data_IF_595607444585
#
_entry.id   IF_595607444585
#
_cell.length_a   1.000
_cell.length_b   1.000
_cell.length_c   1.000
_cell.angle_alpha   90.00
_cell.angle_beta   90.00
_cell.angle_gamma   90.00
#
_symmetry.space_group_name_H-M   'P 1'
#
loop_
_entity.id
_entity.type
_entity.pdbx_description
1 polymer ?
#
# COMPACT_ATOMS: atom_id res chain seq x y z
N UNK A 1 9.83 -4.20 -54.68
CA UNK A 1 10.80 -3.21 -54.21
C UNK A 1 10.58 -3.06 -52.46
N UNK A 2 11.05 -2.32 -51.83
CA UNK A 2 10.62 -2.78 -50.58
C UNK A 2 9.26 -2.65 -49.70
N UNK A 3 9.11 -2.76 -48.86
CA UNK A 3 8.14 -2.69 -47.75
C UNK A 3 8.72 -1.38 -46.52
N UNK A 4 8.13 -0.89 -45.96
CA UNK A 4 8.09 -0.03 -44.84
C UNK A 4 7.95 1.58 -45.67
N UNK A 5 7.95 2.55 -44.37
CA UNK A 5 7.20 2.65 -43.03
C UNK A 5 6.40 3.66 -43.53
N UNK A 6 5.50 4.27 -42.25
CA UNK A 6 5.22 3.87 -40.95
C UNK A 6 3.59 4.48 -40.52
N UNK A 7 2.64 3.73 -40.06
CA UNK A 7 2.47 4.35 -38.81
C UNK A 7 2.74 5.38 -38.04
N UNK A 8 2.65 6.53 -37.92
CA UNK A 8 3.40 7.75 -36.59
C UNK A 8 1.94 8.50 -36.25
N UNK A 9 2.12 8.05 -34.98
CA UNK A 9 0.86 8.21 -33.96
C UNK A 9 1.38 9.54 -33.68
N UNK A 10 0.94 11.01 -33.71
CA UNK A 10 1.67 12.38 -33.15
C UNK A 10 2.09 12.06 -31.57
N UNK A 11 3.26 12.53 -31.25
CA UNK A 11 4.15 12.29 -30.36
C UNK A 11 3.22 12.86 -29.02
N UNK A 12 2.41 14.17 -29.03
CA UNK A 12 1.97 14.39 -28.19
C UNK A 12 0.85 13.83 -27.05
N UNK A 13 0.25 12.60 -28.25
CA UNK A 13 -0.72 11.77 -27.64
C UNK A 13 -0.05 10.42 -27.06
N UNK A 14 1.11 9.88 -27.81
CA UNK A 14 2.20 9.17 -27.06
C UNK A 14 2.60 9.68 -25.63
N UNK A 15 3.08 10.54 -25.42
CA UNK A 15 3.83 11.46 -24.38
C UNK A 15 3.32 11.85 -23.18
N UNK A 16 1.65 11.93 -23.40
CA UNK A 16 0.49 12.06 -22.44
C UNK A 16 0.37 11.00 -22.16
N UNK A 17 0.33 9.68 -22.75
CA UNK A 17 0.40 8.63 -22.47
C UNK A 17 1.48 7.83 -21.71
N UNK A 18 2.28 8.05 -21.68
CA UNK A 18 3.65 7.90 -21.08
C UNK A 18 3.54 8.72 -19.99
N UNK A 19 3.00 9.73 -19.78
CA UNK A 19 2.87 10.43 -18.61
C UNK A 19 1.86 10.12 -17.74
N UNK A 20 0.54 9.64 -18.13
CA UNK A 20 -0.52 9.19 -17.35
C UNK A 20 0.04 7.48 -16.66
N UNK A 21 0.79 6.72 -18.12
CA UNK A 21 0.93 5.68 -17.02
C UNK A 21 2.07 5.81 -15.70
N UNK A 22 1.71 5.81 -14.81
CA UNK A 22 2.50 6.97 -13.65
C UNK A 22 3.80 6.42 -13.48
N UNK A 23 4.82 8.06 -13.33
CA UNK A 23 6.03 7.55 -12.97
C UNK A 23 6.05 7.67 -11.64
N UNK A 24 5.97 6.71 -11.04
CA UNK A 24 5.69 6.27 -9.79
C UNK A 24 7.10 6.30 -9.21
N UNK A 25 7.56 6.92 -8.40
CA UNK A 25 9.28 6.94 -7.89
C UNK A 25 9.15 6.34 -6.61
N UNK A 26 9.44 4.69 -7.34
CA UNK A 26 10.03 3.49 -6.37
C UNK A 26 10.92 3.84 -5.05
N UNK A 27 11.55 4.90 -5.35
CA UNK A 27 12.28 5.44 -4.56
C UNK A 27 11.97 5.96 -3.27
N UNK A 28 10.59 6.51 -3.34
CA UNK A 28 9.67 7.33 -1.96
C UNK A 28 9.26 6.16 -1.18
N UNK A 29 9.08 6.63 -0.44
CA UNK A 29 8.55 6.35 1.25
C UNK A 29 6.40 5.76 1.24
N UNK A 30 6.08 6.41 -0.07
CA UNK A 30 4.66 5.88 -0.13
C UNK A 30 4.85 4.66 -1.02
N UNK A 31 5.59 4.53 -2.11
CA UNK A 31 5.97 2.85 -2.24
C UNK A 31 6.16 2.01 -1.62
N UNK A 32 7.35 2.07 -0.68
CA UNK A 32 7.73 1.40 0.26
C UNK A 32 6.48 1.01 1.40
N UNK A 33 5.85 1.95 1.87
CA UNK A 33 4.64 2.02 2.81
C UNK A 33 3.18 0.94 1.80
N UNK A 34 2.99 1.04 1.16
CA UNK A 34 2.28 0.42 0.04
C UNK A 34 2.80 -0.97 -0.01
N UNK A 35 4.10 -1.48 -0.18
CA UNK A 35 4.45 -2.84 -0.01
C UNK A 35 4.16 -3.81 1.44
N UNK A 36 4.18 -2.52 2.06
CA UNK A 36 4.71 -2.92 3.49
C UNK A 36 2.60 -3.23 4.06
N UNK A 37 2.11 -2.37 3.95
CA UNK A 37 0.24 -2.26 3.97
C UNK A 37 0.06 -3.60 3.22
N UNK A 38 0.51 -3.83 1.72
CA UNK A 38 0.35 -5.38 1.25
C UNK A 38 0.94 -6.15 2.23
N UNK A 39 2.03 -6.69 2.23
CA UNK A 39 2.51 -7.55 3.33
C UNK A 39 1.81 -7.75 4.12
N UNK A 40 1.24 -6.59 4.93
CA UNK A 40 0.45 -7.08 6.53
C UNK A 40 -0.97 -7.68 6.61
N UNK A 41 -1.64 -7.09 4.83
CA UNK A 41 -2.88 -7.27 4.78
C UNK A 41 -2.90 -9.09 4.19
N UNK A 42 -2.02 -9.32 3.63
CA UNK A 42 -1.38 -11.05 3.18
C UNK A 42 -1.43 -11.51 4.30
N UNK A 43 -0.58 -11.34 5.88
CA UNK A 43 -0.21 -11.90 6.89
C UNK A 43 -1.88 -11.92 7.29
N UNK A 44 -2.50 -10.99 7.46
CA UNK A 44 -3.96 -10.94 7.89
C UNK A 44 -5.18 -11.92 7.77
N UNK A 45 -4.84 -12.37 6.70
CA UNK A 45 -5.82 -13.45 6.23
C UNK A 45 -5.56 -14.79 6.76
N UNK A 46 -4.23 -14.60 7.66
CA UNK A 46 -4.18 -16.38 8.31
C UNK A 46 -4.03 -16.02 9.83
N UNK A 47 -4.83 -14.93 10.66
CA UNK A 47 -4.94 -14.97 11.61
C UNK A 47 -6.28 -14.79 12.46
N UNK A 48 -6.39 -15.94 13.44
CA UNK A 48 -7.61 -15.66 14.37
C UNK A 48 -8.24 -14.62 14.67
N UNK A 49 -9.61 -14.68 15.30
CA UNK A 49 -10.50 -13.46 15.36
C UNK A 49 -9.57 -12.82 16.86
N UNK A 50 -8.43 -13.95 17.30
CA UNK A 50 -8.22 -13.49 18.92
C UNK A 50 -7.00 -13.16 19.13
N UNK A 51 -6.41 -12.64 18.07
CA UNK A 51 -5.01 -12.25 17.55
C UNK A 51 -4.70 -11.30 16.81
N UNK A 52 -4.15 -9.94 17.28
CA UNK A 52 -3.34 -9.12 16.48
C UNK A 52 -2.05 -9.10 15.74
N UNK A 53 -1.66 -7.98 14.64
CA UNK A 53 -0.34 -7.51 14.44
C UNK A 53 0.07 -6.91 15.41
N UNK A 54 1.85 -7.47 15.55
CA UNK A 54 2.66 -6.77 15.88
C UNK A 54 3.91 -7.20 14.76
N UNK A 55 4.85 -6.50 15.79
CA UNK A 55 6.11 -6.05 14.28
C UNK A 55 7.43 -6.56 15.65
N UNK A 56 7.78 -7.10 15.26
CA UNK A 56 9.19 -8.04 16.46
C UNK A 56 10.12 -7.15 15.77
N UNK A 57 11.00 -6.02 16.54
CA UNK A 57 11.85 -4.72 15.71
C UNK A 57 13.44 -5.62 15.56
N UNK A 58 13.97 -5.49 15.46
CA UNK A 58 15.07 -6.30 15.66
C UNK A 58 16.37 -5.00 15.75
N UNK A 59 16.81 -4.58 16.31
CA UNK A 59 17.63 -3.70 16.49
C UNK A 59 18.41 -3.65 18.01
N UNK A 60 19.94 -3.45 17.65
CA UNK A 60 21.27 -3.39 18.58
C UNK A 60 21.05 -4.58 19.48
N UNK A 61 20.13 -5.61 19.26
CA UNK A 61 20.64 -7.04 20.22
C UNK A 61 19.65 -6.88 21.44
N UNK A 62 18.73 -6.30 21.06
CA UNK A 62 17.33 -6.06 21.48
C UNK A 62 16.16 -6.20 21.42
N UNK A 63 15.28 -7.05 21.42
CA UNK A 63 13.93 -7.42 20.64
C UNK A 63 12.65 -6.45 20.99
N UNK A 64 12.63 -5.54 20.53
CA UNK A 64 11.25 -5.02 20.55
C UNK A 64 9.78 -5.34 19.88
N UNK A 65 9.13 -5.73 20.75
CA UNK A 65 7.33 -6.46 20.43
C UNK A 65 6.53 -4.86 20.27
N UNK A 66 6.34 -4.46 19.66
CA UNK A 66 5.64 -3.08 19.36
C UNK A 66 3.71 -4.00 18.37
N UNK A 67 2.86 -3.63 19.61
CA UNK A 67 1.14 -4.01 18.99
C UNK A 67 0.88 -2.83 18.24
N UNK A 68 0.56 -3.10 16.81
CA UNK A 68 0.56 -1.61 16.31
C UNK A 68 -0.87 -1.70 15.90
N UNK A 69 -0.92 -0.16 15.91
CA UNK A 69 -2.19 0.46 15.83
C UNK A 69 -2.01 1.37 14.61
N UNK A 70 -1.46 1.54 13.92
CA UNK A 70 -1.44 2.55 12.68
C UNK A 70 0.03 2.34 12.17
N UNK A 71 0.58 2.82 10.42
CA UNK A 71 1.35 2.79 9.89
C UNK A 71 1.21 4.10 9.09
N UNK A 72 1.87 4.83 9.02
CA UNK A 72 2.39 6.18 8.02
C UNK A 72 3.41 6.46 7.17
N UNK A 73 3.75 7.20 6.54
CA UNK A 73 5.01 7.34 5.92
C UNK A 73 5.33 9.10 5.44
N UNK A 74 6.45 9.77 5.36
CA UNK A 74 6.64 10.68 4.97
C UNK A 74 7.86 10.27 3.67
N UNK A 75 7.36 11.37 3.09
CA UNK A 75 8.44 11.38 1.57
C UNK A 75 9.58 12.21 2.09
N UNK A 76 10.44 11.56 0.94
CA UNK A 76 10.91 11.00 0.39
C UNK A 76 11.31 9.55 0.80
N UNK A 77 11.62 9.31 2.52
CA UNK A 77 12.10 8.31 2.93
C UNK A 77 11.95 7.93 4.12
N UNK A 78 10.92 8.06 4.89
CA UNK A 78 10.69 7.81 6.17
C UNK A 78 9.46 6.73 6.39
N UNK A 79 9.21 6.23 7.30
CA UNK A 79 7.98 5.13 7.66
C UNK A 79 7.93 5.50 9.13
N UNK A 80 6.80 5.49 9.38
CA UNK A 80 6.26 5.88 11.40
C UNK A 80 5.10 4.38 11.43
N UNK A 81 5.41 3.91 12.51
CA UNK A 81 5.25 3.22 13.11
C UNK A 81 4.60 3.45 14.08
N UNK A 82 3.17 2.98 14.34
CA UNK A 82 2.29 3.31 15.88
C UNK A 82 1.61 2.61 16.32
N UNK A 83 2.10 2.46 17.98
CA UNK A 83 1.61 1.14 18.50
C UNK A 83 1.46 1.45 20.05
N UNK A 84 1.34 -0.19 20.93
CA UNK A 84 1.75 0.26 21.79
C UNK A 84 3.59 -1.18 22.00
N UNK A 85 4.23 -0.80 23.29
CA UNK A 85 5.09 -1.21 23.56
C UNK A 85 5.26 -1.42 24.97
N UNK A 86 5.40 -2.08 26.07
CA UNK A 86 5.28 -2.83 27.33
C UNK A 86 3.86 -1.98 27.77
N UNK A 87 2.87 -1.94 26.85
CA UNK A 87 1.68 -1.05 27.14
C UNK A 87 1.19 0.50 27.59
N UNK A 88 2.63 1.06 26.66
CA UNK A 88 3.20 2.87 26.61
C UNK A 88 2.29 2.54 25.19
N UNK A 89 2.05 4.04 24.73
CA UNK A 89 1.71 4.17 23.42
C UNK A 89 3.59 4.82 23.15
N UNK A 90 3.40 4.09 22.11
CA UNK A 90 4.75 4.47 21.29
C UNK A 90 5.08 5.04 19.88
N UNK A 91 5.66 5.81 18.87
CA UNK A 91 6.10 5.90 17.90
C UNK A 91 7.52 5.23 17.34
N UNK A 92 7.72 4.54 16.57
CA UNK A 92 8.98 4.14 16.15
C UNK A 92 8.43 4.92 14.51
N UNK A 93 10.05 5.92 14.35
CA UNK A 93 10.10 6.35 13.29
C UNK A 93 11.60 5.84 12.16
N UNK A 94 11.27 5.27 11.39
CA UNK A 94 12.62 4.53 10.44
C UNK A 94 12.63 5.19 8.99
N UNK A 95 14.06 5.39 8.51
CA UNK A 95 14.31 5.49 6.98
C UNK A 95 14.55 4.24 6.17
N UNK A 96 13.33 3.88 5.39
CA UNK A 96 13.16 3.45 4.58
C UNK A 96 14.50 1.91 3.98
N UNK A 97 15.99 2.56 3.97
CA UNK A 97 16.55 1.63 3.80
C UNK A 97 17.12 0.55 5.02
N UNK A 98 16.50 1.05 6.10
CA UNK A 98 16.74 0.48 7.69
C UNK A 98 15.31 -0.57 8.13
N UNK A 99 14.38 -0.22 7.16
CA UNK A 99 13.71 -1.20 7.43
C UNK A 99 14.06 -2.98 7.78
N UNK A 100 13.63 -3.48 8.66
CA UNK A 100 14.17 -4.79 9.08
C UNK A 100 13.04 -5.19 10.27
N UNK A 101 12.42 -5.83 10.46
CA UNK A 101 11.03 -6.21 11.36
C UNK A 101 10.60 -7.54 10.67
N UNK A 102 10.03 -8.13 11.52
CA UNK A 102 9.39 -9.60 11.80
C UNK A 102 7.94 -9.33 11.91
N UNK A 103 6.96 -9.50 11.02
CA UNK A 103 5.46 -9.64 10.98
C UNK A 103 5.39 -10.84 12.13
N UNK A 104 4.25 -10.27 12.83
CA UNK A 104 4.34 -11.49 13.67
C UNK A 104 2.64 -11.29 14.17
N UNK A 105 1.96 -12.02 14.72
CA UNK A 105 1.08 -12.12 16.08
C UNK A 105 1.03 -11.85 17.71
N UNK A 106 0.45 -10.95 17.99
CA UNK A 106 0.21 -10.88 19.68
C UNK A 106 -1.36 -11.62 19.83
N UNK A 107 -1.31 -11.38 21.27
CA UNK A 107 -2.97 -11.95 21.75
C UNK A 107 -3.66 -10.46 21.31
N UNK A 108 -4.61 -9.94 21.46
CA UNK A 108 -5.78 -8.73 21.72
C UNK A 108 -4.69 -7.92 22.91
N UNK A 109 -4.39 -6.58 23.07
CA UNK A 109 -4.34 -5.66 24.30
C UNK A 109 -5.58 -5.40 24.67
N UNK A 110 -7.17 -5.74 24.46
CA UNK A 110 -7.89 -6.00 24.67
C UNK A 110 -9.32 -7.02 24.76
N UNK A 111 -9.52 -7.67 25.43
CA UNK A 111 -10.48 -8.93 25.07
C UNK A 111 -11.68 -8.69 24.78
N UNK A 112 -12.19 -7.48 25.16
CA UNK A 112 -13.73 -6.88 24.82
C UNK A 112 -13.58 -6.31 23.92
N UNK A 113 -12.83 -6.26 22.75
CA UNK A 113 -12.69 -5.15 21.20
C UNK A 113 -12.26 -6.87 20.58
N UNK A 114 -12.86 -6.42 19.08
CA UNK A 114 -12.69 -7.22 18.03
C UNK A 114 -11.02 -7.24 17.83
N UNK A 115 -10.35 -8.43 17.54
CA UNK A 115 -8.90 -7.90 17.25
C UNK A 115 -8.40 -6.99 15.91
N UNK A 116 -7.55 -5.95 16.22
CA UNK A 116 -7.75 -4.81 15.28
C UNK A 116 -7.03 -5.24 14.21
N UNK A 117 -7.38 -5.36 13.08
CA UNK A 117 -6.51 -5.07 11.36
C UNK A 117 -6.13 -3.72 10.77
N UNK A 118 -5.21 -3.97 10.30
CA UNK A 118 -4.22 -2.34 9.97
C UNK A 118 -4.16 -2.85 8.34
N UNK A 119 -4.47 -4.33 7.76
CA UNK A 119 -4.20 -4.29 6.30
C UNK A 119 -5.59 -3.84 5.98
N UNK A 120 -5.58 -2.81 4.55
CA UNK A 120 -5.93 -1.88 4.19
C UNK A 120 -7.13 -1.46 4.44
N UNK A 121 -7.44 -0.56 5.75
CA UNK A 121 -8.53 0.46 6.36
C UNK A 121 -8.13 1.19 5.23
N UNK A 122 -9.17 0.51 3.91
CA UNK A 122 -9.27 2.13 2.65
C UNK A 122 -9.86 2.72 3.83
N UNK A 123 -9.62 4.04 3.91
CA UNK A 123 -10.25 5.05 4.36
C UNK A 123 -11.42 5.76 3.28
N UNK A 124 -12.58 4.93 3.73
CA UNK A 124 -14.11 5.09 2.87
C UNK A 124 -14.40 6.46 3.88
N UNK A 125 -13.67 7.21 4.12
CA UNK A 125 -14.19 8.88 4.06
C UNK A 125 -13.93 9.45 3.17
N UNK A 126 -13.73 8.84 1.82
CA UNK A 126 -14.22 9.24 0.67
C UNK A 126 -15.78 8.42 0.63
N UNK A 127 -17.06 9.38 0.23
CA UNK A 127 -17.59 8.52 -0.05
C UNK A 127 -17.79 7.95 -1.13
N UNK A 128 -18.63 6.34 -1.22
CA UNK A 128 -18.92 5.77 -2.44
C UNK A 128 -19.59 6.62 -3.15
N UNK A 129 -18.76 7.43 -4.17
CA UNK A 129 -19.78 8.10 -5.10
C UNK A 129 -19.74 6.65 -6.22
N UNK A 130 -21.06 6.22 -6.62
CA UNK A 130 -21.25 5.38 -7.73
C UNK A 130 -20.94 5.85 -8.69
N UNK A 131 -19.97 4.95 -9.33
CA UNK A 131 -19.71 6.04 -11.17
C UNK A 131 -20.71 6.40 -11.92
N UNK A 132 -20.49 7.36 -12.15
CA UNK A 132 -22.17 8.07 -13.48
C UNK A 132 -22.16 6.71 -14.75
N UNK A 133 -23.36 7.35 -15.13
CA UNK A 133 -23.23 6.14 -16.33
C UNK A 133 -22.04 6.70 -17.58
N UNK A 134 -21.41 8.22 -17.43
CA UNK A 134 -20.41 8.43 -18.47
C UNK A 134 -19.47 8.08 -17.69
N UNK A 135 -19.03 7.84 -16.65
CA UNK A 135 -17.71 7.32 -15.75
C UNK A 135 -17.56 6.26 -16.29
N UNK A 136 -18.53 5.38 -16.31
CA UNK A 136 -18.83 3.85 -16.78
C UNK A 136 -18.71 3.57 -18.20
N UNK A 137 -19.36 4.41 -18.91
CA UNK A 137 -19.45 4.38 -20.45
C UNK A 137 -17.58 4.76 -21.24
N UNK A 138 -17.17 5.60 -20.40
CA UNK A 138 -15.77 5.74 -20.87
C UNK A 138 -14.65 5.03 -20.32
N UNK A 139 -14.92 4.39 -19.09
CA UNK A 139 -14.52 3.14 -18.93
C UNK A 139 -14.55 1.75 -20.29
N UNK A 140 -15.36 1.26 -20.24
CA UNK A 140 -16.25 0.46 -21.23
C UNK A 140 -15.31 0.80 -22.62
N UNK A 141 -15.42 1.77 -23.01
CA UNK A 141 -14.69 2.59 -24.46
C UNK A 141 -13.02 2.09 -24.24
N UNK A 142 -12.29 2.46 -23.20
CA UNK A 142 -10.81 2.85 -22.79
C UNK A 142 -10.81 0.82 -22.76
N UNK A 143 -11.21 0.28 -22.11
CA UNK A 143 -11.02 -1.44 -22.30
C UNK A 143 -11.73 -1.74 -23.87
N UNK A 144 -12.80 -1.03 -24.32
CA UNK A 144 -13.06 -1.82 -26.03
C UNK A 144 -11.53 -1.42 -26.79
N UNK A 145 -11.08 -0.59 -26.83
CA UNK A 145 -9.71 0.07 -27.75
C UNK A 145 -8.47 -1.03 -27.11
N UNK A 146 -8.61 -1.27 -25.69
CA UNK A 146 -7.38 -1.93 -25.59
C UNK A 146 -7.79 -3.47 -25.88
N UNK A 147 -8.40 -3.59 -26.23
CA UNK A 147 -9.40 -5.40 -26.70
C UNK A 147 -9.35 -5.71 -27.84
N UNK A 148 -9.25 -4.36 -28.91
CA UNK A 148 -9.07 -4.39 -30.13
C UNK A 148 -7.86 -4.82 -31.23
N UNK A 149 -6.58 -4.45 -30.30
CA UNK A 149 -5.28 -4.83 -30.37
C UNK A 149 -4.09 -6.13 -30.12
N UNK A 150 -5.19 -7.51 -30.22
CA UNK A 150 -5.04 -8.25 -30.22
C UNK A 150 -5.72 -9.39 -31.50
#
# INVERSE_FOLDING_TARGET
MRKNDSNVLPDTISDKIRKSVSSRNYELADYQYQRIMESIYDFEQYLDKDKEVALYLTNFGESVLMHITDIGYSNPSLIHYFGYVNGNYAELIQHVSQINFLITSAPKLDDEKPARRIGFKNNVGEEFVEPSKEDLEDYEALMKESRTNF
#
